data_IF_074725439992
#
_entry.id   IF_074725439992
#
_cell.length_a   1.000
_cell.length_b   1.000
_cell.length_c   1.000
_cell.angle_alpha   90.00
_cell.angle_beta   90.00
_cell.angle_gamma   90.00
#
_symmetry.space_group_name_H-M   'P 1'
#
loop_
_entity.id
_entity.type
_entity.pdbx_description
1 polymer ?
#
# COMPACT_ATOMS: atom_id res chain seq x y z
N UNK A 1 -0.40 -11.65 23.99
CA UNK A 1 -1.78 -10.71 24.37
C UNK A 1 -2.02 -10.23 22.98
N UNK A 2 -0.82 -9.36 22.06
CA UNK A 2 -1.38 -8.81 20.98
C UNK A 2 -1.75 -9.47 19.81
N UNK A 3 -0.99 -10.70 19.11
CA UNK A 3 -1.28 -11.20 18.54
C UNK A 3 -2.60 -11.56 17.92
N UNK A 4 -3.20 -12.30 19.02
CA UNK A 4 -4.87 -13.17 19.29
C UNK A 4 -5.52 -11.60 18.58
N UNK A 5 -5.54 -10.49 19.93
CA UNK A 5 -6.42 -9.62 19.63
C UNK A 5 -6.08 -9.08 17.81
N UNK A 6 -4.78 -9.11 17.42
CA UNK A 6 -5.05 -9.44 16.22
C UNK A 6 -5.39 -9.81 14.95
N UNK A 7 -5.35 -10.85 15.15
CA UNK A 7 -6.23 -12.09 14.47
C UNK A 7 -7.26 -12.13 14.59
N UNK A 8 -7.72 -12.03 15.39
CA UNK A 8 -9.55 -11.76 15.77
C UNK A 8 -10.07 -10.38 14.86
N UNK A 9 -9.23 -9.51 15.50
CA UNK A 9 -9.76 -7.96 14.49
C UNK A 9 -9.61 -8.17 13.20
N UNK A 10 -8.56 -8.56 12.46
CA UNK A 10 -8.53 -9.06 11.08
C UNK A 10 -9.42 -10.27 10.87
N UNK A 11 -9.88 -11.03 11.31
CA UNK A 11 -10.76 -11.72 10.76
C UNK A 11 -12.43 -11.51 10.74
N UNK A 12 -12.73 -10.53 11.88
CA UNK A 12 -13.73 -9.86 12.00
C UNK A 12 -13.87 -8.58 10.89
N UNK A 13 -12.72 -8.08 10.64
CA UNK A 13 -12.65 -6.90 9.16
C UNK A 13 -13.19 -7.69 7.90
N UNK A 14 -12.40 -8.95 7.60
CA UNK A 14 -12.82 -9.68 6.71
C UNK A 14 -13.99 -10.08 6.73
N UNK A 15 -14.50 -10.40 7.38
CA UNK A 15 -15.87 -11.31 7.26
C UNK A 15 -16.94 -9.85 7.30
N UNK A 16 -16.53 -8.93 7.87
CA UNK A 16 -17.88 -7.53 7.52
C UNK A 16 -17.73 -7.14 5.71
N UNK A 17 -15.78 -7.49 5.58
CA UNK A 17 -15.97 -6.97 3.95
C UNK A 17 -16.37 -7.75 3.35
N UNK A 18 -16.52 -9.06 3.57
CA UNK A 18 -17.20 -10.16 2.77
C UNK A 18 -18.46 -10.19 2.67
N UNK A 19 -19.48 -9.64 3.57
CA UNK A 19 -20.84 -9.98 3.64
C UNK A 19 -21.60 -9.52 2.25
N UNK A 20 -22.27 -10.17 1.63
CA UNK A 20 -23.22 -9.91 0.37
C UNK A 20 -23.80 -8.44 1.01
N UNK A 21 -24.00 -7.73 -0.49
CA UNK A 21 -24.76 -6.06 0.22
C UNK A 21 -26.09 -6.26 0.22
N UNK A 22 -26.64 -7.25 0.19
CA UNK A 22 -27.74 -8.06 0.31
C UNK A 22 -28.41 -7.92 1.55
N UNK A 23 -27.21 -8.52 2.54
CA UNK A 23 -27.59 -9.08 3.99
C UNK A 23 -28.06 -7.26 5.03
N UNK A 24 -29.12 -7.87 5.94
CA UNK A 24 -28.99 -7.27 6.61
C UNK A 24 -28.17 -5.99 7.74
N UNK A 25 -26.96 -7.10 8.08
CA UNK A 25 -25.41 -6.47 8.94
C UNK A 25 -25.30 -5.85 7.67
N UNK A 26 -24.95 -5.67 6.45
CA UNK A 26 -24.16 -5.10 5.54
C UNK A 26 -24.86 -3.31 5.18
N UNK A 27 -26.23 -3.67 5.40
CA UNK A 27 -27.06 -2.35 5.06
C UNK A 27 -27.30 -1.54 6.32
N UNK A 28 -26.76 -2.25 7.25
CA UNK A 28 -26.42 -1.51 8.64
C UNK A 28 -25.35 -1.03 9.16
N UNK A 29 -24.76 -1.02 8.43
CA UNK A 29 -23.19 -1.26 8.57
C UNK A 29 -22.71 0.78 8.77
N UNK A 30 -21.74 1.23 9.72
CA UNK A 30 -21.84 2.97 9.18
C UNK A 30 -22.30 3.64 7.78
N UNK A 31 -22.90 4.72 8.00
CA UNK A 31 -23.34 5.78 6.80
C UNK A 31 -21.69 5.84 6.17
N UNK A 32 -20.42 5.92 6.62
CA UNK A 32 -19.32 6.36 5.95
C UNK A 32 -19.08 5.43 5.08
N UNK A 33 -19.53 3.90 5.18
CA UNK A 33 -19.29 2.60 4.21
C UNK A 33 -20.01 2.73 2.54
N UNK A 34 -19.75 2.19 1.72
CA UNK A 34 -20.60 1.88 0.72
C UNK A 34 -21.65 1.08 0.55
N UNK A 35 -21.89 -0.01 1.92
CA UNK A 35 -23.04 -0.66 1.95
C UNK A 35 -23.91 0.13 2.67
N UNK A 36 -23.81 0.32 3.64
CA UNK A 36 -24.94 1.55 4.26
C UNK A 36 -26.04 1.44 3.30
N UNK A 37 -27.42 1.52 3.38
CA UNK A 37 -28.77 1.98 2.98
C UNK A 37 -29.08 2.69 3.99
N UNK A 38 -28.89 3.66 3.61
CA UNK A 38 -29.82 5.05 4.20
C UNK A 38 -31.24 5.27 4.52
N UNK A 39 -31.70 3.97 3.09
CA UNK A 39 -33.29 4.08 3.57
C UNK A 39 -33.92 2.75 4.55
N UNK A 40 -33.12 2.44 5.22
CA UNK A 40 -33.20 1.20 6.14
C UNK A 40 -33.83 1.54 7.33
N UNK A 41 -34.82 1.45 7.86
CA UNK A 41 -34.89 1.81 9.25
C UNK A 41 -33.79 1.18 10.29
N UNK A 42 -33.36 2.83 11.40
CA UNK A 42 -32.29 2.12 12.58
C UNK A 42 -33.03 1.23 13.50
N UNK A 43 -32.63 0.22 13.79
CA UNK A 43 -33.14 -0.42 14.49
C UNK A 43 -33.79 0.10 15.54
N UNK A 44 -35.05 -0.10 15.70
CA UNK A 44 -36.12 0.41 17.29
C UNK A 44 -34.37 0.02 18.24
N UNK A 45 -34.46 1.01 18.98
CA UNK A 45 -33.50 0.64 20.19
C UNK A 45 -34.00 -0.23 21.31
N UNK A 46 -34.13 -1.52 21.36
CA UNK A 46 -34.41 -2.14 22.27
C UNK A 46 -34.20 -1.28 23.58
N UNK A 47 -35.19 -1.22 24.76
CA UNK A 47 -34.35 -1.00 26.11
C UNK A 47 -34.33 -2.45 26.87
N UNK A 48 -33.81 -3.66 26.01
CA UNK A 48 -33.28 -4.60 26.64
C UNK A 48 -31.76 -4.34 26.85
N UNK A 49 -31.09 -4.50 28.22
CA UNK A 49 -29.97 -4.88 28.78
C UNK A 49 -28.74 -4.74 27.24
N UNK A 50 -28.16 -3.59 27.22
CA UNK A 50 -26.82 -3.44 25.75
C UNK A 50 -26.34 -4.30 25.94
N UNK A 51 -25.98 -5.48 25.37
CA UNK A 51 -25.50 -6.71 25.07
C UNK A 51 -24.53 -6.65 24.03
N UNK A 52 -23.49 -5.76 24.52
CA UNK A 52 -22.10 -4.80 23.59
C UNK A 52 -21.67 -6.01 22.68
N UNK A 53 -22.05 -5.59 21.30
CA UNK A 53 -21.48 -6.39 20.65
C UNK A 53 -19.87 -7.14 20.95
N UNK A 54 -19.62 -7.85 20.36
CA UNK A 54 -18.37 -8.28 20.57
C UNK A 54 -17.18 -7.62 19.86
N UNK A 55 -18.07 -6.69 18.38
CA UNK A 55 -17.15 -5.64 18.34
C UNK A 55 -17.37 -4.01 18.56
N UNK A 56 -18.60 -3.76 19.28
CA UNK A 56 -18.39 -2.70 20.38
C UNK A 56 -17.33 -2.89 21.81
N UNK A 57 -17.91 -4.04 22.23
CA UNK A 57 -16.73 -4.56 22.88
C UNK A 57 -14.97 -4.29 22.68
N UNK A 58 -14.80 -5.15 21.65
CA UNK A 58 -13.50 -4.90 20.98
C UNK A 58 -12.63 -3.05 20.68
N UNK A 59 -13.97 -2.59 20.29
CA UNK A 59 -13.41 -1.01 19.71
C UNK A 59 -13.90 -0.41 21.30
N UNK A 60 -14.08 -0.70 22.27
CA UNK A 60 -14.21 0.08 23.88
C UNK A 60 -12.77 0.03 24.19
N UNK A 61 -12.35 -1.68 24.20
CA UNK A 61 -11.32 -2.23 24.53
C UNK A 61 -9.81 -1.19 23.97
N UNK A 62 -10.38 -0.32 22.53
CA UNK A 62 -9.36 -0.07 21.72
C UNK A 62 -8.94 1.48 21.65
N UNK A 63 -7.68 2.37 22.28
CA UNK A 63 -7.74 3.53 22.32
C UNK A 63 -7.90 3.96 20.87
N UNK A 64 -8.84 5.28 20.72
CA UNK A 64 -8.73 6.09 19.73
C UNK A 64 -7.72 6.21 18.35
N UNK A 65 -6.38 6.60 19.55
CA UNK A 65 -5.16 6.29 18.66
C UNK A 65 -4.37 5.10 18.81
N UNK A 66 -4.95 3.74 18.52
CA UNK A 66 -4.24 2.97 18.48
C UNK A 66 -4.02 2.65 16.57
N UNK A 67 -2.51 2.34 16.35
CA UNK A 67 -2.55 2.20 15.14
C UNK A 67 -2.39 0.48 15.46
N UNK A 68 -2.94 0.53 14.40
CA UNK A 68 -2.43 -1.09 14.10
C UNK A 68 -1.33 -1.49 13.80
N UNK A 69 -0.16 -1.81 14.91
CA UNK A 69 1.18 -2.32 14.56
C UNK A 69 0.89 -3.66 14.45
N UNK A 70 1.67 -3.91 13.10
CA UNK A 70 2.02 -5.53 12.79
C UNK A 70 3.21 -5.72 13.57
N UNK A 71 3.53 -6.63 14.47
CA UNK A 71 4.77 -7.18 14.74
C UNK A 71 5.71 -7.15 14.10
N UNK A 72 6.74 -6.47 13.71
CA UNK A 72 7.58 -6.82 12.95
C UNK A 72 8.55 -7.37 13.68
N UNK A 73 9.11 -8.50 13.62
CA UNK A 73 9.88 -9.07 14.63
C UNK A 73 10.90 -9.84 13.51
N UNK A 74 11.98 -8.80 13.45
CA UNK A 74 13.13 -9.67 13.07
C UNK A 74 14.12 -10.08 13.78
N UNK A 75 14.09 -11.20 13.49
CA UNK A 75 15.53 -11.47 14.40
C UNK A 75 16.98 -11.09 14.71
N UNK A 76 17.30 -10.34 15.83
CA UNK A 76 17.99 -9.60 16.21
C UNK A 76 19.17 -9.81 15.19
N UNK A 77 19.43 -10.95 14.60
CA UNK A 77 20.72 -10.69 13.56
C UNK A 77 20.14 -10.96 12.32
N UNK A 78 19.18 -10.41 11.65
CA UNK A 78 18.88 -10.49 10.49
C UNK A 78 19.14 -9.18 10.58
N UNK A 79 19.81 -8.47 9.47
CA UNK A 79 20.34 -7.17 8.94
C UNK A 79 19.03 -6.54 8.13
N UNK A 80 18.47 -5.72 8.68
CA UNK A 80 17.01 -4.77 7.91
C UNK A 80 16.98 -4.33 6.76
N UNK A 81 18.24 -4.50 6.35
CA UNK A 81 19.05 -4.01 4.78
C UNK A 81 20.02 -4.85 3.66
N UNK A 82 19.64 -5.84 3.69
CA UNK A 82 20.68 -6.96 3.24
C UNK A 82 20.53 -6.66 2.07
N UNK A 83 20.66 -5.67 1.07
CA UNK A 83 20.40 -5.86 -0.59
C UNK A 83 21.58 -4.87 -1.13
N UNK A 84 22.62 -4.09 -0.04
CA UNK A 84 23.95 -3.47 -0.66
C UNK A 84 23.65 -2.80 -2.17
N UNK A 85 23.77 -3.08 -3.23
CA UNK A 85 23.91 -2.21 -4.08
C UNK A 85 22.71 -2.54 -4.79
N UNK A 86 22.52 -3.43 -4.49
CA UNK A 86 21.11 -3.88 -5.74
C UNK A 86 19.85 -3.05 -5.65
N UNK A 87 19.80 -2.40 -4.77
CA UNK A 87 18.39 -1.61 -4.12
C UNK A 87 18.63 -0.19 -3.84
N UNK A 88 18.95 1.08 -5.07
CA UNK A 88 19.26 2.34 -4.91
C UNK A 88 17.61 3.12 -4.97
N UNK A 89 17.16 3.85 -3.87
CA UNK A 89 16.30 4.96 -3.98
C UNK A 89 17.05 6.30 -3.98
N UNK A 90 16.27 7.27 -5.18
CA UNK A 90 16.73 8.62 -5.29
C UNK A 90 16.30 9.59 -5.17
N UNK A 91 15.48 9.98 -4.08
CA UNK A 91 14.57 10.96 -3.23
C UNK A 91 15.16 12.31 -3.65
N UNK A 92 14.46 13.33 -4.70
CA UNK A 92 15.25 14.65 -4.32
C UNK A 92 15.37 15.01 -3.36
N UNK A 93 16.42 16.19 -3.35
CA UNK A 93 16.94 16.86 -2.15
C UNK A 93 15.87 17.68 -1.32
N UNK A 94 15.70 17.41 0.02
CA UNK A 94 14.75 18.12 0.75
C UNK A 94 14.46 19.71 0.47
N UNK A 95 15.50 20.24 -0.18
CA UNK A 95 15.91 21.95 -0.12
C UNK A 95 15.85 22.33 -1.34
N UNK A 96 14.80 21.72 -2.56
CA UNK A 96 15.33 21.91 -3.96
C UNK A 96 14.64 23.63 -3.77
N UNK A 97 15.28 24.34 -4.44
CA UNK A 97 14.87 25.84 -4.97
C UNK A 97 13.96 24.92 -6.79
N UNK A 98 13.05 26.13 -6.86
CA UNK A 98 12.36 26.27 -7.78
C UNK A 98 12.69 25.45 -9.18
N UNK A 99 14.24 26.45 -9.33
CA UNK A 99 14.65 25.97 -10.81
C UNK A 99 15.29 25.39 -10.65
N UNK A 100 15.96 24.59 -9.41
CA UNK A 100 16.41 23.04 -9.24
C UNK A 100 15.43 22.08 -9.60
N UNK A 101 14.26 22.16 -9.13
CA UNK A 101 13.30 21.13 -9.35
C UNK A 101 12.90 21.24 -10.68
N UNK A 102 12.86 22.16 -11.33
CA UNK A 102 12.50 21.87 -13.23
C UNK A 102 13.38 20.93 -13.59
N UNK A 103 14.91 21.59 -13.15
CA UNK A 103 16.00 20.52 -14.25
C UNK A 103 15.95 19.06 -13.95
N UNK A 104 15.48 19.09 -12.47
CA UNK A 104 15.72 17.30 -11.92
C UNK A 104 14.66 16.91 -12.55
N UNK A 105 13.40 17.23 -12.82
CA UNK A 105 12.28 17.05 -13.84
C UNK A 105 12.98 16.67 -15.12
N UNK A 106 13.27 17.47 -15.88
CA UNK A 106 14.00 17.33 -17.15
C UNK A 106 15.03 16.18 -16.93
N UNK A 107 15.92 16.40 -15.67
CA UNK A 107 16.88 14.98 -16.04
C UNK A 107 16.09 13.95 -15.96
N UNK A 108 14.86 13.91 -15.07
CA UNK A 108 14.09 12.49 -14.80
C UNK A 108 13.16 11.68 -15.78
N UNK A 109 12.73 12.94 -16.83
CA UNK A 109 12.50 12.83 -17.70
C UNK A 109 13.27 12.04 -19.09
N UNK A 110 14.62 12.36 -19.01
CA UNK A 110 15.08 11.91 -20.26
C UNK A 110 15.64 10.77 -19.85
N UNK A 111 16.05 10.36 -18.18
CA UNK A 111 16.07 9.23 -17.36
C UNK A 111 14.88 8.27 -17.92
N UNK A 112 14.09 8.41 -18.07
CA UNK A 112 12.54 7.77 -18.37
C UNK A 112 12.66 7.59 -19.29
N UNK A 113 12.70 8.35 -20.40
CA UNK A 113 12.76 8.18 -21.91
C UNK A 113 14.22 7.11 -22.51
N UNK A 114 15.49 7.35 -21.45
CA UNK A 114 16.43 6.18 -21.94
C UNK A 114 16.28 4.62 -21.33
N UNK A 115 16.08 5.08 -20.07
CA UNK A 115 15.31 3.41 -19.61
C UNK A 115 14.39 2.70 -20.03
N UNK A 116 13.16 3.72 -20.65
CA UNK A 116 12.47 2.62 -21.38
C UNK A 116 12.93 2.13 -22.60
N UNK A 117 13.81 2.58 -23.25
CA UNK A 117 14.88 1.70 -24.23
C UNK A 117 16.16 0.87 -23.87
N UNK A 118 15.58 0.47 -22.87
CA UNK A 118 16.30 -0.45 -22.29
C UNK A 118 16.50 -1.88 -21.78
N UNK A 119 16.44 -2.99 -21.54
CA UNK A 119 15.92 -4.18 -21.48
C UNK A 119 15.18 -4.24 -19.78
N UNK A 120 14.76 -2.93 -18.94
CA UNK A 120 14.51 -2.24 -18.33
C UNK A 120 13.02 -2.80 -18.06
N UNK A 121 12.61 -3.57 -16.55
CA UNK A 121 10.77 -3.07 -16.55
C UNK A 121 10.89 -2.20 -15.70
N UNK A 122 10.03 -0.76 -15.90
CA UNK A 122 9.55 0.41 -15.71
C UNK A 122 8.40 0.29 -15.37
N UNK A 123 8.27 0.67 -13.87
CA UNK A 123 7.24 0.71 -13.24
C UNK A 123 6.81 1.98 -12.44
N UNK A 124 5.39 3.23 -12.87
CA UNK A 124 4.95 4.15 -12.93
C UNK A 124 3.97 3.70 -11.45
N UNK A 125 3.66 4.60 -10.54
CA UNK A 125 3.18 4.24 -9.14
C UNK A 125 2.11 5.49 -8.77
N UNK A 126 1.06 5.43 -8.43
CA UNK A 126 0.32 6.44 -7.77
C UNK A 126 -0.27 6.18 -6.95
N UNK A 127 -0.94 6.94 -5.92
CA UNK A 127 -2.36 6.67 -4.74
C UNK A 127 -2.57 7.96 -4.70
N UNK A 128 -3.69 8.06 -4.83
CA UNK A 128 -4.88 9.30 -5.14
C UNK A 128 -6.38 9.02 -3.74
N UNK A 129 -6.29 10.24 -3.51
CA UNK A 129 -7.78 10.22 -2.77
C UNK A 129 -8.82 11.33 -3.16
N UNK A 130 -9.67 11.04 -3.42
CA UNK A 130 -10.58 11.89 -3.77
C UNK A 130 -12.58 11.73 -2.47
N UNK A 131 -12.99 12.94 -2.43
CA UNK A 131 -14.09 12.86 -1.61
C UNK A 131 -15.07 13.29 -2.97
N UNK A 132 -15.79 11.92 -2.97
CA UNK A 132 -17.52 11.75 -3.68
C UNK A 132 -18.65 11.75 -3.19
N UNK A 133 -19.53 12.83 -3.02
CA UNK A 133 -21.01 12.30 -2.50
C UNK A 133 -20.39 12.41 -1.04
N UNK A 134 -19.10 13.07 -0.56
CA UNK A 134 -19.39 13.14 1.16
C UNK A 134 -18.54 12.08 1.21
N UNK A 135 -18.06 10.91 0.60
CA UNK A 135 -17.80 9.69 1.07
C UNK A 135 -16.14 9.72 0.28
N UNK A 136 -15.30 9.33 1.08
CA UNK A 136 -13.90 9.26 1.01
C UNK A 136 -13.43 7.97 0.52
N UNK A 137 -12.83 8.40 -0.81
CA UNK A 137 -12.48 6.91 -1.53
C UNK A 137 -10.90 7.15 -1.96
N UNK A 138 -10.31 6.38 -1.52
CA UNK A 138 -8.68 6.10 -1.82
C UNK A 138 -8.51 4.93 -2.58
N UNK A 139 -7.34 5.05 -3.93
CA UNK A 139 -7.57 4.65 -4.89
C UNK A 139 -5.76 4.53 -4.80
N UNK A 140 -5.40 3.44 -5.61
CA UNK A 140 -4.04 3.01 -6.04
C UNK A 140 -3.86 2.69 -7.52
N UNK A 141 -3.00 3.13 -7.93
CA UNK A 141 -3.01 2.39 -9.53
C UNK A 141 -1.37 2.37 -9.82
N UNK A 142 -0.85 1.44 -10.66
CA UNK A 142 0.23 1.22 -11.27
C UNK A 142 0.46 1.05 -12.51
N UNK A 143 1.21 1.32 -13.62
CA UNK A 143 1.64 0.82 -14.93
C UNK A 143 3.06 0.27 -14.72
N UNK A 144 3.07 -0.49 -15.29
CA UNK A 144 4.24 -1.69 -16.43
C UNK A 144 4.79 -1.50 -17.35
N UNK A 145 5.69 -1.26 -18.53
CA UNK A 145 6.47 -1.08 -19.36
C UNK A 145 7.49 -1.45 -19.68
N UNK A 146 7.50 -2.15 -20.57
CA UNK A 146 8.79 -2.55 -21.28
C UNK A 146 9.47 -2.16 -22.26
N UNK A 147 10.77 -1.79 -22.94
CA UNK A 147 10.45 -0.90 -24.37
C UNK A 147 9.87 -0.24 -24.91
N UNK A 148 8.92 0.80 -23.48
CA UNK A 148 7.83 1.66 -23.91
C UNK A 148 6.82 1.59 -24.29
N UNK A 149 6.47 -0.20 -24.16
CA UNK A 149 5.10 -0.39 -24.18
C UNK A 149 4.64 -0.54 -22.38
N UNK A 150 3.33 -0.34 -23.05
CA UNK A 150 2.59 -0.79 -21.44
C UNK A 150 2.71 -2.51 -21.53
N UNK A 151 2.96 -3.02 -20.63
CA UNK A 151 2.62 -4.77 -20.46
C UNK A 151 1.84 -4.87 -19.62
N UNK A 152 1.69 -4.17 -18.57
CA UNK A 152 0.76 -4.49 -17.52
C UNK A 152 0.10 -3.43 -16.72
N UNK A 153 -1.04 -3.13 -15.99
CA UNK A 153 -1.46 -2.09 -15.68
C UNK A 153 -2.11 -2.61 -14.12
N UNK A 154 -2.93 -1.78 -12.60
CA UNK A 154 -3.27 -2.05 -12.35
C UNK A 154 -4.29 -1.14 -10.97
N UNK A 155 -5.39 -1.48 -11.10
CA UNK A 155 -6.28 -0.37 -10.75
C UNK A 155 -7.19 -0.53 -9.48
N UNK A 156 -7.29 0.13 -8.06
CA UNK A 156 -8.17 -1.00 -7.12
C UNK A 156 -8.27 0.30 -6.06
N UNK A 157 -9.42 0.39 -5.77
CA UNK A 157 -10.20 1.20 -4.43
C UNK A 157 -9.82 0.50 -3.22
N UNK A 158 -8.97 1.20 -2.15
CA UNK A 158 -8.85 0.44 -0.90
C UNK A 158 -9.69 0.89 -0.38
N UNK A 159 -10.83 2.05 -0.36
CA UNK A 159 -12.06 1.91 0.62
C UNK A 159 -11.67 3.00 1.45
N UNK A 160 -12.81 3.84 1.87
CA UNK A 160 -12.25 5.21 2.86
C UNK A 160 -11.86 4.75 3.99
N UNK A 161 -10.92 3.94 4.94
CA UNK A 161 -10.11 3.75 5.54
C UNK A 161 -9.10 4.10 5.51
N UNK A 162 -8.18 3.90 4.45
CA UNK A 162 -6.84 4.30 3.94
C UNK A 162 -6.38 5.86 4.15
N UNK A 163 -5.24 6.14 4.22
CA UNK A 163 -4.76 7.52 3.67
C UNK A 163 -4.28 7.01 2.63
N UNK A 164 -4.29 8.58 1.87
CA UNK A 164 -3.18 8.84 0.31
C UNK A 164 -1.88 8.07 1.18
N UNK A 165 -1.37 8.18 1.58
CA UNK A 165 0.08 7.63 1.98
C UNK A 165 0.16 6.30 1.85
N UNK A 166 -1.00 5.88 2.76
CA UNK A 166 -0.88 4.14 2.50
C UNK A 166 -1.48 3.35 1.23
N UNK A 167 -1.95 4.28 0.67
CA UNK A 167 -1.87 4.11 -1.09
C UNK A 167 -0.88 4.55 -1.79
N UNK A 168 -0.21 5.31 -1.33
CA UNK A 168 1.00 5.26 -2.10
C UNK A 168 2.01 4.63 -1.45
N UNK A 169 2.28 3.99 -0.71
CA UNK A 169 3.51 2.96 -0.41
C UNK A 169 2.67 1.39 -1.15
N UNK A 170 1.20 1.12 -0.86
CA UNK A 170 1.11 0.32 -1.12
C UNK A 170 1.09 0.01 -2.73
N UNK A 171 0.80 0.96 -3.79
CA UNK A 171 1.17 1.17 -5.20
C UNK A 171 2.65 0.79 -5.46
N UNK A 172 3.68 1.25 -4.41
CA UNK A 172 4.51 0.64 -4.73
C UNK A 172 4.80 -1.06 -4.40
N UNK A 173 4.37 -1.02 -3.25
CA UNK A 173 4.71 -2.87 -2.88
C UNK A 173 3.78 -3.68 -4.05
N UNK A 174 2.88 -3.25 -4.61
CA UNK A 174 2.31 -4.23 -5.63
C UNK A 174 2.82 -4.00 -6.58
N UNK A 175 3.19 -2.82 -7.51
CA UNK A 175 3.89 -2.37 -8.58
C UNK A 175 5.33 -3.83 -8.57
N UNK A 176 6.47 -3.04 -7.66
CA UNK A 176 7.57 -4.32 -7.26
C UNK A 176 6.99 -5.66 -8.07
N UNK A 177 5.49 -6.30 -6.65
CA UNK A 177 5.59 -7.62 -7.00
C UNK A 177 5.42 -7.54 -8.02
N UNK A 178 4.22 -7.56 -8.44
CA UNK A 178 3.90 -7.60 -10.27
C UNK A 178 5.06 -7.18 -11.02
N UNK A 179 5.63 -6.23 -11.45
CA UNK A 179 7.12 -6.10 -12.31
C UNK A 179 8.07 -7.13 -11.89
N UNK A 180 8.39 -7.48 -10.49
CA UNK A 180 9.79 -8.70 -10.44
C UNK A 180 8.37 -10.05 -11.23
N UNK A 181 7.66 -10.51 -11.10
CA UNK A 181 6.79 -11.11 -12.12
C UNK A 181 6.84 -11.34 -13.57
N UNK A 182 6.68 -9.97 -14.36
CA UNK A 182 6.88 -9.73 -15.26
C UNK A 182 8.86 -9.97 -15.97
N UNK A 183 9.46 -9.20 -14.99
CA UNK A 183 11.00 -9.10 -15.17
C UNK A 183 11.85 -10.42 -15.48
N UNK A 184 10.74 -11.77 -14.91
CA UNK A 184 10.92 -12.96 -14.54
C UNK A 184 10.44 -13.54 -16.36
N UNK A 185 9.55 -13.14 -16.38
CA UNK A 185 8.70 -13.41 -18.26
C UNK A 185 9.82 -12.89 -18.96
N UNK A 186 10.42 -11.50 -18.82
CA UNK A 186 10.64 -10.56 -19.86
C UNK A 186 12.76 -11.53 -20.16
N UNK A 187 12.95 -11.95 -19.03
CA UNK A 187 14.57 -12.55 -18.53
C UNK A 187 15.00 -10.54 -18.35
N UNK A 188 14.22 -9.87 -17.75
CA UNK A 188 15.02 -8.32 -17.09
C UNK A 188 15.72 -8.49 -15.94
N UNK A 189 16.96 -8.01 -15.87
CA UNK A 189 17.90 -7.73 -14.92
C UNK A 189 17.41 -6.65 -13.90
N UNK A 190 16.89 -6.05 -14.10
CA UNK A 190 16.23 -4.19 -13.82
C UNK A 190 15.05 -4.06 -13.60
N UNK A 191 14.21 -3.72 -12.26
CA UNK A 191 13.37 -2.78 -12.01
C UNK A 191 13.56 -1.45 -11.41
N UNK A 192 12.83 -1.01 -12.32
CA UNK A 192 12.64 0.88 -11.91
C UNK A 192 11.26 1.11 -11.41
N UNK A 193 11.43 2.01 -10.46
CA UNK A 193 10.22 2.28 -9.79
C UNK A 193 9.82 3.91 -9.56
N UNK A 194 8.87 4.17 -10.36
CA UNK A 194 8.67 5.85 -10.18
C UNK A 194 7.60 5.89 -9.36
N UNK A 195 7.29 7.00 -8.62
CA UNK A 195 6.59 7.29 -7.46
C UNK A 195 6.55 8.98 -7.49
N UNK A 196 5.85 9.46 -7.32
CA UNK A 196 5.33 11.02 -6.77
C UNK A 196 5.93 11.87 -5.82
N UNK A 197 6.10 10.88 -4.68
CA UNK A 197 5.89 10.73 -3.47
C UNK A 197 7.42 10.51 -2.74
N UNK A 198 7.81 11.80 -2.66
CA UNK A 198 9.39 11.42 -1.71
C UNK A 198 9.34 10.71 -0.21
N UNK A 199 8.14 11.18 0.54
CA UNK A 199 8.29 10.43 1.80
C UNK A 199 8.20 8.55 1.67
N UNK A 200 7.10 8.34 0.41
CA UNK A 200 7.06 7.33 0.50
C UNK A 200 7.76 6.30 -0.63
N UNK A 201 8.79 6.91 -1.22
CA UNK A 201 10.45 6.49 -1.64
C UNK A 201 11.16 5.67 -0.60
N UNK A 202 11.05 7.31 0.22
CA UNK A 202 12.27 7.17 1.36
C UNK A 202 11.38 5.85 2.62
N UNK A 203 10.56 5.61 2.71
CA UNK A 203 10.20 5.12 3.49
C UNK A 203 10.15 3.66 3.38
N UNK A 204 9.58 3.15 1.77
CA UNK A 204 9.25 1.80 1.41
C UNK A 204 10.12 1.02 1.64
N UNK A 205 11.05 0.91 2.13
CA UNK A 205 12.14 0.02 2.84
C UNK A 205 12.06 -0.12 4.32
N UNK A 206 11.91 0.51 5.01
CA UNK A 206 12.09 0.90 6.44
C UNK A 206 10.70 0.19 7.11
N UNK A 207 11.20 -0.45 8.00
CA UNK A 207 10.37 -1.33 8.90
C UNK A 207 9.90 -0.52 10.42
N UNK A 208 9.98 0.32 10.39
CA UNK A 208 9.83 1.30 11.83
C UNK A 208 8.40 1.51 11.86
N UNK A 209 7.74 1.71 12.73
CA UNK A 209 6.65 1.75 12.85
C UNK A 209 5.66 3.06 12.66
N UNK A 210 5.36 2.83 11.47
CA UNK A 210 5.09 4.14 10.85
C UNK A 210 3.62 3.66 9.46
N UNK A 211 2.79 4.53 9.47
CA UNK A 211 1.26 4.41 8.26
C UNK A 211 2.03 3.95 7.10
N UNK A 212 2.41 2.47 6.98
CA UNK A 212 3.00 1.99 5.69
C UNK A 212 3.44 0.79 6.06
N UNK A 213 4.11 1.00 6.92
CA UNK A 213 4.58 -0.92 7.18
C UNK A 213 4.56 -2.28 6.97
N UNK A 214 2.77 -2.18 6.68
CA UNK A 214 2.04 -3.39 5.80
C UNK A 214 2.68 -3.50 4.55
N UNK A 215 2.75 -2.49 3.71
CA UNK A 215 3.44 -2.12 2.23
C UNK A 215 4.60 -2.17 2.65
N UNK A 216 5.22 -2.10 3.08
CA UNK A 216 6.97 -1.85 3.45
C UNK A 216 7.36 -3.41 3.82
N UNK A 217 6.33 -4.52 4.22
CA UNK A 217 6.92 -5.81 4.39
C UNK A 217 6.96 -6.45 3.16
N UNK A 218 5.41 -6.00 2.37
CA UNK A 218 4.76 -6.51 1.07
C UNK A 218 6.23 -5.96 0.17
N UNK A 219 6.39 -5.11 -0.15
CA UNK A 219 8.03 -4.46 -0.54
C UNK A 219 8.79 -5.48 -0.56
N UNK A 220 9.58 -5.53 0.52
CA UNK A 220 10.65 -6.20 1.39
C UNK A 220 10.42 -7.63 0.94
N UNK A 221 9.51 -8.56 1.04
CA UNK A 221 9.31 -9.63 0.05
C UNK A 221 8.99 -10.04 -1.08
N UNK A 222 8.33 -9.19 -1.74
CA UNK A 222 8.82 -9.03 -3.15
C UNK A 222 10.30 -8.79 -3.83
N UNK A 223 10.72 -7.54 -3.32
CA UNK A 223 12.33 -7.23 -3.44
C UNK A 223 13.22 -8.34 -3.12
N UNK A 224 12.89 -9.11 -2.67
CA UNK A 224 14.19 -9.97 -1.94
C UNK A 224 13.75 -11.22 -2.73
N UNK A 225 12.34 -11.80 -3.62
CA UNK A 225 12.14 -12.98 -4.13
C UNK A 225 13.00 -12.57 -5.57
N UNK A 226 12.95 -11.22 -5.96
CA UNK A 226 13.30 -10.71 -7.33
C UNK A 226 14.99 -10.70 -7.00
N UNK A 227 15.59 -10.53 -6.13
CA UNK A 227 17.07 -9.73 -5.78
C UNK A 227 18.03 -11.53 -5.32
N UNK A 228 17.43 -12.36 -4.75
CA UNK A 228 18.02 -13.47 -4.33
C UNK A 228 18.15 -14.44 -5.71
N UNK A 229 17.54 -14.05 -6.79
CA UNK A 229 17.68 -15.05 -7.92
C UNK A 229 18.09 -14.67 -8.83
N UNK A 230 19.17 -13.39 -8.41
CA UNK A 230 20.30 -12.88 -9.66
C UNK A 230 21.52 -13.07 -8.90
N UNK A 231 22.26 -13.53 -9.84
CA UNK A 231 23.52 -13.60 -9.24
C UNK A 231 24.60 -12.69 -9.12
N UNK A 232 24.91 -12.55 -7.48
CA UNK A 232 25.68 -11.46 -6.54
C UNK A 232 27.09 -11.48 -7.81
N UNK A 233 27.07 -10.70 -8.40
CA UNK A 233 28.35 -10.32 -9.48
C UNK A 233 28.96 -9.74 -7.81
N UNK A 234 30.42 -9.76 -7.63
CA UNK A 234 30.92 -8.94 -6.38
C UNK A 234 31.73 -8.19 -7.52
#
# INVERSE_FOLDING_TARGET
>A
MHIALARLSRNASTRLSTLPPCLEVAQRLPRKWDTHNPNRPDCLRSKTKTRVSPIVHLVGLSHPKCKNIIPYLVPPWEAPHSWGNCLKSYPPPKHLSRNSRKEFAKKLRRQITALTTNKSVVCFTNGSKRVVNGCCRVGIGFTIQHHGVEINHNLANLGPRFKVFDAKMLALALALKTAASQARRLNSHSIILFADNQAAVSLITSLDKDPGQFASIAFRKAANKFLTKLPRTG
#
